data_IF_760553490235
#
_entry.id   IF_760553490235
#
_cell.length_a   1.000
_cell.length_b   1.000
_cell.length_c   1.000
_cell.angle_alpha   90.00
_cell.angle_beta   90.00
_cell.angle_gamma   90.00
#
_symmetry.space_group_name_H-M   'P 1'
#
loop_
_entity.id
_entity.type
_entity.pdbx_description
1 polymer ?
#
# COMPACT_ATOMS: atom_id res chain seq x y z
N UNK A 1 -31.23 43.81 -55.50
CA UNK A 1 -30.81 42.47 -55.26
C UNK A 1 -29.84 42.61 -53.93
N UNK A 2 -30.26 42.05 -53.06
CA UNK A 2 -29.22 42.30 -51.49
C UNK A 2 -28.60 40.90 -51.32
N UNK A 3 -27.42 40.34 -51.20
CA UNK A 3 -26.73 39.65 -51.09
C UNK A 3 -26.79 39.37 -49.32
N UNK A 4 -26.87 38.22 -49.21
CA UNK A 4 -26.97 37.86 -47.92
C UNK A 4 -25.77 37.04 -47.72
N UNK A 5 -25.00 37.25 -46.92
CA UNK A 5 -23.47 36.19 -46.70
C UNK A 5 -24.63 35.26 -45.41
N UNK A 6 -24.06 34.40 -45.57
CA UNK A 6 -24.18 33.41 -44.15
C UNK A 6 -22.90 32.98 -43.86
N UNK A 7 -22.43 33.93 -42.87
CA UNK A 7 -20.82 33.00 -41.84
C UNK A 7 -21.36 31.80 -41.41
N UNK A 8 -20.85 30.74 -41.71
CA UNK A 8 -20.46 29.58 -41.30
C UNK A 8 -19.42 29.69 -40.04
N UNK A 9 -20.13 29.86 -38.73
CA UNK A 9 -19.31 29.58 -37.75
C UNK A 9 -18.94 27.96 -37.46
N UNK A 10 -17.49 27.70 -37.78
CA UNK A 10 -17.40 26.25 -37.75
C UNK A 10 -16.54 26.24 -36.21
N UNK A 11 -17.58 26.02 -35.14
CA UNK A 11 -17.23 25.40 -33.66
C UNK A 11 -16.11 23.90 -33.80
N UNK A 12 -14.97 24.44 -33.51
CA UNK A 12 -13.98 23.09 -33.37
C UNK A 12 -13.92 23.10 -31.57
N UNK A 13 -14.83 21.93 -31.85
CA UNK A 13 -14.77 20.96 -30.65
C UNK A 13 -13.36 20.57 -30.09
N UNK A 14 -12.40 21.48 -29.64
CA UNK A 14 -11.33 21.09 -28.87
C UNK A 14 -11.78 19.23 -28.55
N UNK A 15 -11.73 17.85 -28.70
CA UNK A 15 -11.64 16.99 -28.27
C UNK A 15 -10.32 17.16 -27.27
N UNK A 16 -10.42 17.49 -25.90
CA UNK A 16 -9.26 17.15 -24.46
C UNK A 16 -8.67 15.95 -25.08
N UNK A 17 -7.56 16.08 -25.24
CA UNK A 17 -7.14 14.61 -25.51
C UNK A 17 -6.67 13.93 -23.82
N UNK A 18 -7.12 13.42 -23.59
CA UNK A 18 -7.09 12.21 -22.13
C UNK A 18 -5.76 12.23 -21.98
N UNK A 19 -5.09 13.31 -21.30
CA UNK A 19 -3.89 13.50 -20.82
C UNK A 19 -3.03 12.36 -20.44
N UNK A 20 -1.79 11.67 -21.28
CA UNK A 20 -1.16 10.57 -21.05
C UNK A 20 -0.82 10.30 -20.05
N UNK A 21 -0.86 9.25 -19.16
CA UNK A 21 0.18 9.02 -18.01
C UNK A 21 1.47 8.21 -18.55
N UNK A 22 2.57 8.66 -18.26
CA UNK A 22 3.55 8.20 -18.66
C UNK A 22 4.63 7.30 -17.50
N UNK A 23 4.58 6.29 -18.60
CA UNK A 23 5.49 5.08 -17.82
C UNK A 23 6.87 5.43 -17.93
N UNK A 24 7.78 4.82 -17.04
CA UNK A 24 9.04 4.37 -16.98
C UNK A 24 9.13 3.20 -16.08
N UNK A 25 9.03 2.39 -16.95
CA UNK A 25 9.64 0.85 -16.25
C UNK A 25 11.07 0.84 -15.85
N UNK A 26 11.34 -0.43 -15.35
CA UNK A 26 12.53 -0.99 -14.74
C UNK A 26 13.42 -0.51 -13.82
N UNK A 27 12.68 0.93 -13.77
CA UNK A 27 13.69 1.70 -12.34
C UNK A 27 14.56 1.07 -11.09
N UNK A 28 15.57 0.89 -11.56
CA UNK A 28 16.43 0.10 -10.46
C UNK A 28 16.42 0.55 -9.18
N UNK A 29 16.10 0.23 -7.82
CA UNK A 29 15.86 0.94 -6.75
C UNK A 29 17.38 0.26 -5.67
N UNK A 30 17.45 -1.27 -6.10
CA UNK A 30 18.71 -1.74 -5.25
C UNK A 30 19.19 -2.97 -6.09
N UNK A 31 20.26 -3.11 -5.76
CA UNK A 31 21.20 -4.71 -6.47
C UNK A 31 21.65 -5.03 -5.37
N UNK A 32 21.32 -6.34 -5.14
CA UNK A 32 22.18 -7.22 -4.21
C UNK A 32 21.55 -8.47 -4.52
N UNK A 33 22.57 -9.60 -3.78
CA UNK A 33 23.19 -11.32 -3.88
C UNK A 33 21.98 -11.95 -5.70
N UNK A 34 23.13 -11.16 -6.61
CA UNK A 34 23.08 -11.18 -7.89
C UNK A 34 21.39 -11.14 -8.28
N UNK A 35 20.63 -10.11 -7.98
CA UNK A 35 19.24 -9.67 -8.37
C UNK A 35 19.41 -7.86 -8.89
N UNK A 36 18.81 -6.89 -9.63
CA UNK A 36 18.08 -5.67 -9.85
C UNK A 36 16.48 -6.37 -9.36
N UNK A 37 16.53 -5.21 -7.98
CA UNK A 37 14.98 -4.93 -7.86
C UNK A 37 14.67 -3.33 -8.55
N UNK A 38 13.39 -3.83 -8.97
CA UNK A 38 12.77 -2.71 -9.86
C UNK A 38 11.63 -2.10 -9.19
N UNK A 39 11.51 -0.54 -9.76
CA UNK A 39 10.02 -0.48 -9.60
C UNK A 39 9.41 0.21 -10.75
N UNK A 40 8.57 0.36 -11.46
CA UNK A 40 7.97 1.66 -12.60
C UNK A 40 7.41 2.52 -11.92
N UNK A 41 7.77 3.30 -12.57
CA UNK A 41 7.12 4.90 -12.39
C UNK A 41 5.93 5.48 -13.14
N UNK A 42 4.62 5.69 -12.43
CA UNK A 42 3.54 6.16 -13.55
C UNK A 42 3.52 8.03 -13.18
N UNK A 43 3.71 8.35 -14.17
CA UNK A 43 3.91 10.22 -14.05
C UNK A 43 2.09 10.42 -14.46
N UNK A 44 1.23 10.91 -13.81
CA UNK A 44 0.31 12.12 -14.26
C UNK A 44 0.59 13.16 -14.73
N UNK A 45 -0.56 13.22 -15.89
CA UNK A 45 0.15 14.41 -16.53
C UNK A 45 0.17 15.70 -16.31
N UNK A 46 -0.64 15.52 -14.44
CA UNK A 46 -0.88 17.19 -13.43
C UNK A 46 -0.69 16.51 -12.40
N UNK A 47 0.62 16.34 -12.44
CA UNK A 47 1.19 16.15 -10.93
C UNK A 47 0.42 16.67 -9.81
N UNK A 48 0.55 16.25 -8.81
CA UNK A 48 0.05 17.54 -7.32
C UNK A 48 1.17 17.09 -6.22
N UNK A 49 2.23 16.64 -6.89
CA UNK A 49 3.54 16.73 -5.75
C UNK A 49 3.53 15.75 -4.91
N UNK A 50 2.65 14.59 -4.62
CA UNK A 50 2.78 13.66 -4.06
C UNK A 50 3.04 12.33 -4.43
N UNK A 51 3.53 11.22 -3.69
CA UNK A 51 3.79 9.84 -3.94
C UNK A 51 2.61 9.15 -3.56
N UNK A 52 2.49 8.04 -4.39
CA UNK A 52 2.21 6.67 -3.80
C UNK A 52 2.56 5.86 -4.29
N UNK A 53 3.47 5.05 -3.07
CA UNK A 53 4.17 3.85 -3.08
C UNK A 53 3.17 2.63 -3.00
N UNK A 54 2.86 1.79 -3.99
CA UNK A 54 2.05 0.39 -4.38
C UNK A 54 2.99 -0.82 -4.00
N UNK A 55 3.06 -1.54 -3.82
CA UNK A 55 3.59 -2.79 -3.22
C UNK A 55 2.67 -3.99 -3.91
N UNK A 56 3.44 -4.29 -4.59
CA UNK A 56 3.13 -5.90 -5.27
C UNK A 56 3.70 -7.08 -4.52
N UNK A 57 2.48 -7.81 -3.93
CA UNK A 57 2.80 -8.73 -2.78
C UNK A 57 1.30 -9.25 -2.63
N UNK A 58 1.53 -10.64 -3.19
CA UNK A 58 0.64 -11.93 -2.61
C UNK A 58 1.53 -12.81 -1.94
N UNK A 59 1.03 -13.25 -0.71
CA UNK A 59 1.70 -13.99 -0.01
C UNK A 59 3.05 -14.09 0.07
N UNK A 60 3.82 -12.48 -0.29
CA UNK A 60 4.96 -12.30 0.01
C UNK A 60 5.60 -12.73 -0.98
N UNK A 61 5.20 -12.96 -2.32
CA UNK A 61 5.11 -12.91 -3.41
C UNK A 61 5.50 -11.93 -4.52
N UNK A 62 6.20 -11.52 -5.45
CA UNK A 62 6.38 -10.64 -5.93
C UNK A 62 6.30 -10.79 -7.54
N UNK A 63 6.15 -10.11 -8.34
CA UNK A 63 6.71 -10.10 -10.32
C UNK A 63 6.19 -9.21 -10.74
N UNK A 64 6.31 -9.18 -11.72
CA UNK A 64 6.23 -7.63 -12.94
C UNK A 64 4.12 -8.04 -13.80
N UNK A 65 3.94 -9.30 -13.27
CA UNK A 65 2.81 -9.56 -13.98
C UNK A 65 1.46 -8.44 -13.59
N UNK A 66 1.27 -7.62 -14.51
CA UNK A 66 -0.44 -6.71 -14.15
C UNK A 66 -0.22 -5.59 -13.39
N UNK A 67 1.34 -5.46 -13.33
CA UNK A 67 1.66 -3.87 -13.30
C UNK A 67 0.69 -2.83 -13.64
N UNK A 68 0.17 -2.09 -12.47
CA UNK A 68 -0.42 -0.63 -12.89
C UNK A 68 -0.55 0.48 -11.97
N UNK A 69 -0.85 1.27 -12.58
CA UNK A 69 -0.88 2.64 -11.30
C UNK A 69 -1.99 2.33 -10.06
N UNK A 70 -2.57 1.20 -10.68
CA UNK A 70 -4.19 0.60 -9.64
C UNK A 70 -5.16 1.95 -9.77
N UNK A 71 -5.00 3.21 -10.72
CA UNK A 71 -5.62 4.42 -11.06
C UNK A 71 -5.16 5.91 -9.66
N UNK A 72 -4.15 5.46 -9.20
CA UNK A 72 -3.93 7.11 -8.37
C UNK A 72 -3.37 8.05 -9.33
N UNK A 73 -2.88 8.09 -10.12
CA UNK A 73 -2.47 8.66 -11.70
C UNK A 73 -3.71 9.94 -11.50
N UNK A 74 -5.08 9.14 -11.95
CA UNK A 74 -6.06 10.17 -11.72
C UNK A 74 -6.17 11.08 -11.05
N UNK A 75 -5.83 10.56 -9.73
CA UNK A 75 -5.93 11.92 -8.80
C UNK A 75 -4.60 12.79 -8.28
N UNK A 76 -3.30 12.58 -9.56
CA UNK A 76 -2.73 13.80 -9.46
C UNK A 76 -1.67 12.93 -8.97
N UNK A 77 -1.49 11.98 -7.99
CA UNK A 77 -0.51 10.97 -7.25
C UNK A 77 0.82 10.85 -8.41
N UNK A 78 1.74 10.95 -8.67
CA UNK A 78 3.01 10.13 -8.91
C UNK A 78 3.07 8.78 -8.42
N UNK A 79 3.03 7.56 -9.30
CA UNK A 79 2.24 6.25 -8.33
C UNK A 79 4.31 5.18 -8.79
N UNK A 80 4.47 4.99 -7.66
CA UNK A 80 5.74 4.04 -7.61
C UNK A 80 5.67 2.45 -7.60
N UNK A 81 5.14 1.78 -8.47
CA UNK A 81 4.79 0.43 -8.16
C UNK A 81 5.77 -0.13 -8.14
N UNK A 82 6.24 -0.46 -6.70
CA UNK A 82 7.28 -1.68 -6.37
C UNK A 82 7.50 -2.98 -6.72
N UNK A 83 8.41 -3.81 -7.26
CA UNK A 83 8.64 -5.23 -7.08
C UNK A 83 9.88 -5.61 -6.50
N UNK A 84 9.59 -6.48 -5.39
CA UNK A 84 10.57 -6.59 -4.34
C UNK A 84 10.78 -8.32 -4.71
N UNK A 85 11.89 -8.44 -3.64
CA UNK A 85 12.41 -10.32 -3.67
C UNK A 85 11.68 -11.37 -3.50
N UNK A 86 10.81 -12.19 -4.20
CA UNK A 86 10.33 -13.01 -3.91
C UNK A 86 10.16 -14.61 -2.84
N UNK A 87 9.52 -14.93 -1.75
CA UNK A 87 9.76 -15.98 -1.17
C UNK A 87 10.18 -16.48 -1.99
N UNK A 88 10.81 -18.36 -1.61
CA UNK A 88 11.41 -18.65 -0.22
C UNK A 88 12.99 -17.93 -1.02
N UNK A 89 13.32 -17.20 -1.64
CA UNK A 89 14.50 -16.98 -1.85
C UNK A 89 14.87 -15.76 -1.07
N UNK A 90 14.07 -14.77 -0.36
CA UNK A 90 14.28 -13.80 0.18
C UNK A 90 12.80 -13.56 1.36
N UNK A 91 13.23 -13.63 2.31
CA UNK A 91 12.37 -13.77 3.73
C UNK A 91 11.67 -12.31 3.88
N UNK A 92 10.72 -12.46 5.08
CA UNK A 92 9.95 -11.26 5.18
C UNK A 92 11.04 -9.90 5.73
N UNK A 93 11.49 -10.47 6.64
CA UNK A 93 12.97 -9.18 7.14
C UNK A 93 13.51 -8.69 6.07
N UNK A 94 13.82 -9.41 4.98
CA UNK A 94 15.09 -9.42 3.74
C UNK A 94 13.94 -7.93 2.69
N UNK A 95 12.79 -8.79 2.69
CA UNK A 95 12.04 -7.81 1.89
C UNK A 95 11.28 -6.09 2.86
N UNK A 96 11.15 -6.23 3.87
CA UNK A 96 11.10 -5.01 4.30
C UNK A 96 12.31 -4.47 3.85
N UNK A 97 12.90 -4.81 4.23
CA UNK A 97 14.58 -3.70 4.17
C UNK A 97 14.96 -3.18 2.47
N UNK A 98 14.73 -4.06 1.97
CA UNK A 98 14.43 -3.80 0.32
C UNK A 98 13.30 -2.90 0.48
N UNK A 99 12.36 -2.50 0.81
CA UNK A 99 10.95 -1.65 0.68
C UNK A 99 11.40 -0.42 1.52
N UNK A 100 12.13 -0.31 2.26
CA UNK A 100 12.68 0.99 3.04
C UNK A 100 13.80 1.34 2.40
N UNK A 101 14.39 0.65 1.77
CA UNK A 101 15.34 1.05 0.83
C UNK A 101 14.22 1.71 -1.16
N UNK A 102 13.61 1.42 -1.31
CA UNK A 102 12.87 1.63 -1.87
C UNK A 102 12.40 3.06 -1.96
N UNK A 103 11.87 3.38 -0.87
CA UNK A 103 11.30 4.45 -0.12
C UNK A 103 12.11 5.31 -0.32
N UNK A 104 13.41 5.11 0.47
CA UNK A 104 14.49 5.95 0.52
C UNK A 104 15.10 6.85 -0.96
N UNK A 105 15.50 5.49 -1.52
CA UNK A 105 15.50 6.13 -3.18
C UNK A 105 14.59 6.93 -4.14
N UNK A 106 13.35 6.66 -3.63
CA UNK A 106 12.26 7.84 -4.24
C UNK A 106 12.43 9.12 -3.77
N UNK A 107 12.24 9.11 -2.38
CA UNK A 107 12.98 10.52 -1.67
C UNK A 107 14.26 10.92 -1.83
N UNK A 108 15.72 10.51 -2.37
CA UNK A 108 16.49 10.76 -2.68
C UNK A 108 16.80 11.15 -4.18
N UNK A 109 15.53 10.84 -4.88
CA UNK A 109 15.67 11.32 -6.24
C UNK A 109 14.34 11.93 -6.63
N UNK A 110 13.49 12.24 -5.23
CA UNK A 110 12.53 13.32 -5.25
C UNK A 110 11.92 14.41 -6.21
N UNK A 111 13.40 15.20 -6.00
CA UNK A 111 13.07 15.88 -7.74
C UNK A 111 13.76 15.64 -9.10
N UNK A 112 13.81 14.72 -9.16
CA UNK A 112 13.95 13.73 -10.43
C UNK A 112 12.65 13.53 -10.88
N UNK A 113 11.80 12.87 -9.68
CA UNK A 113 10.29 12.61 -10.15
C UNK A 113 8.95 13.33 -10.17
N UNK A 114 9.80 14.81 -9.83
CA UNK A 114 8.92 15.79 -9.54
C UNK A 114 7.86 16.03 -8.24
N UNK A 115 8.27 15.17 -6.86
CA UNK A 115 7.88 15.19 -6.08
C UNK A 115 8.13 16.13 -4.92
N UNK A 116 7.70 15.67 -3.83
CA UNK A 116 8.06 16.58 -2.20
C UNK A 116 8.31 15.05 -1.61
N UNK A 117 9.61 15.26 -1.04
CA UNK A 117 10.06 13.92 -0.35
C UNK A 117 9.72 14.16 1.17
N UNK A 118 8.74 15.00 1.29
CA UNK A 118 7.65 14.77 3.00
C UNK A 118 6.50 14.68 2.53
N UNK A 119 6.00 13.77 1.12
CA UNK A 119 4.97 13.63 0.92
C UNK A 119 4.67 11.74 0.14
N UNK A 120 4.63 11.47 0.86
CA UNK A 120 4.87 9.84 0.25
C UNK A 120 4.23 9.12 1.13
N UNK A 121 3.41 8.44 0.45
CA UNK A 121 2.08 7.47 0.75
C UNK A 121 2.24 5.91 0.60
N UNK A 122 1.82 4.89 1.22
CA UNK A 122 2.34 3.63 0.59
C UNK A 122 0.93 3.07 0.83
N UNK A 123 0.65 2.21 -0.22
CA UNK A 123 -0.53 0.85 -0.15
C UNK A 123 -0.04 -0.11 -0.55
N UNK A 124 -1.13 -1.02 -0.73
CA UNK A 124 -0.94 -2.34 -0.86
C UNK A 124 -2.22 -3.19 -0.44
N UNK A 125 -2.44 -4.60 -1.15
CA UNK A 125 -3.41 -5.58 -0.29
C UNK A 125 -2.78 -6.64 0.13
N UNK A 126 -3.64 -7.52 1.21
CA UNK A 126 -2.83 -8.82 1.94
C UNK A 126 -1.46 -8.42 2.57
N UNK A 127 -0.28 -9.45 1.75
CA UNK A 127 0.85 -9.29 1.87
C UNK A 127 1.25 -8.68 1.65
N UNK A 128 0.92 -7.42 0.45
CA UNK A 128 1.40 -6.17 0.20
C UNK A 128 0.91 -5.18 1.17
N UNK A 129 -0.59 -5.17 1.85
CA UNK A 129 -1.13 -4.58 2.90
C UNK A 129 -0.17 -4.41 4.24
N UNK A 130 0.01 -5.97 4.52
CA UNK A 130 1.79 -5.78 5.09
C UNK A 130 2.72 -5.34 5.90
N UNK A 131 2.95 -4.83 3.94
CA UNK A 131 4.40 -4.64 3.68
C UNK A 131 4.30 -3.33 3.97
N UNK A 132 3.05 -2.68 3.76
CA UNK A 132 2.80 -0.99 3.74
C UNK A 132 2.74 -0.44 5.11
N UNK A 133 2.34 -1.48 6.24
CA UNK A 133 1.90 -1.25 7.39
C UNK A 133 3.68 -1.54 8.46
N UNK A 134 4.35 -2.51 7.48
CA UNK A 134 5.45 -2.34 8.21
C UNK A 134 6.25 -1.29 7.63
N UNK A 135 6.26 -0.74 6.56
CA UNK A 135 6.98 0.55 6.07
C UNK A 135 6.39 1.63 7.12
N UNK A 136 5.10 2.14 7.53
CA UNK A 136 4.53 2.95 8.27
C UNK A 136 4.71 2.90 9.60
N UNK A 137 5.58 1.53 10.39
CA UNK A 137 5.53 1.14 11.32
C UNK A 137 6.94 1.23 12.20
N UNK A 138 7.79 0.51 11.21
CA UNK A 138 9.11 0.38 11.34
C UNK A 138 9.92 1.28 10.13
N UNK A 139 10.56 2.37 10.98
CA UNK A 139 10.87 3.70 10.07
C UNK A 139 12.40 3.37 10.28
N UNK A 140 13.35 3.52 9.25
CA UNK A 140 14.82 3.57 9.24
C UNK A 140 15.35 4.84 9.59
N UNK A 141 16.11 5.10 10.11
CA UNK A 141 16.43 6.98 10.29
C UNK A 141 17.36 7.14 9.31
N UNK A 142 17.38 8.61 8.87
CA UNK A 142 18.62 8.95 7.80
C UNK A 142 19.73 8.35 8.70
N UNK A 143 21.05 8.12 7.52
CA UNK A 143 22.40 7.73 7.92
C UNK A 143 22.94 8.70 7.28
N UNK A 144 23.06 10.39 7.85
CA UNK A 144 24.15 11.37 6.94
C UNK A 144 25.35 10.85 6.78
N UNK A 145 26.21 9.56 7.21
CA UNK A 145 27.72 9.38 7.33
C UNK A 145 27.74 8.30 5.91
N UNK A 146 26.89 7.57 5.70
CA UNK A 146 26.64 6.69 4.29
C UNK A 146 27.61 6.91 3.36
N UNK A 147 27.94 6.61 2.63
CA UNK A 147 28.65 6.82 1.83
C UNK A 147 27.48 6.70 0.12
N UNK A 148 26.43 5.89 0.19
CA UNK A 148 25.11 5.55 -0.45
C UNK A 148 24.28 6.78 0.29
N UNK A 149 24.04 7.68 -1.18
CA UNK A 149 22.93 8.76 -0.98
C UNK A 149 22.03 8.44 -0.60
N UNK A 150 21.23 6.91 -0.73
CA UNK A 150 19.87 6.55 -0.57
C UNK A 150 19.78 6.38 0.77
N UNK A 151 20.88 6.31 1.25
CA UNK A 151 20.77 5.72 3.19
C UNK A 151 20.80 6.98 3.84
N UNK A 152 21.09 8.22 3.22
CA UNK A 152 21.46 9.59 4.20
C UNK A 152 20.08 10.09 4.02
N UNK A 153 19.09 9.59 3.80
CA UNK A 153 17.60 9.64 3.74
C UNK A 153 16.77 8.80 4.65
N UNK A 154 15.67 8.87 5.21
CA UNK A 154 14.91 8.38 6.08
C UNK A 154 14.28 7.64 5.22
N UNK A 155 13.59 6.22 5.62
CA UNK A 155 12.67 5.22 5.06
C UNK A 155 10.53 5.52 5.62
N UNK A 156 10.54 7.06 6.14
CA UNK A 156 10.20 7.12 6.74
C UNK A 156 8.47 7.31 5.46
N UNK A 157 7.17 6.87 5.85
CA UNK A 157 6.41 7.16 5.22
C UNK A 157 5.33 8.10 5.84
N UNK A 158 4.04 9.27 4.63
CA UNK A 158 3.89 9.86 5.49
C UNK A 158 1.76 9.78 5.26
N UNK A 159 1.34 8.39 5.34
CA UNK A 159 0.52 7.83 4.89
C UNK A 159 0.14 6.45 4.54
N UNK A 160 -0.53 5.59 4.79
CA UNK A 160 -0.57 4.43 4.78
C UNK A 160 -2.29 4.02 4.60
N UNK A 161 -2.38 3.10 3.38
CA UNK A 161 -3.66 2.88 3.01
C UNK A 161 -3.88 1.82 2.27
N UNK A 162 -4.43 0.86 2.66
CA UNK A 162 -3.84 -0.74 2.76
C UNK A 162 -5.21 -1.26 2.63
N UNK A 163 -5.12 -2.58 2.25
CA UNK A 163 -6.25 -4.13 1.91
C UNK A 163 -6.12 -5.07 2.84
N UNK A 164 -6.94 -5.32 3.96
CA UNK A 164 -6.64 -6.78 4.62
C UNK A 164 -5.60 -7.35 4.68
N UNK A 165 -4.82 -6.20 5.50
CA UNK A 165 -3.30 -6.70 6.16
C UNK A 165 -2.84 -7.58 7.19
N UNK A 166 -2.67 -9.02 7.06
CA UNK A 166 -1.74 -9.33 8.27
C UNK A 166 -0.91 -8.17 9.23
N UNK A 167 -1.33 -8.26 10.55
CA UNK A 167 -1.36 -7.36 11.66
C UNK A 167 0.05 -7.94 13.07
N UNK A 168 -0.66 -9.48 13.05
CA UNK A 168 -0.32 -9.62 14.63
C UNK A 168 -0.19 -11.20 13.84
N UNK A 169 1.64 -11.90 13.29
CA UNK A 169 1.64 -12.87 13.69
C UNK A 169 1.22 -14.30 14.60
N UNK A 170 1.32 -13.88 16.04
CA UNK A 170 1.35 -14.07 16.87
C UNK A 170 -0.14 -14.93 17.50
N UNK A 171 -1.24 -14.18 17.24
CA UNK A 171 -2.64 -13.90 17.24
C UNK A 171 -3.16 -14.14 16.15
N UNK A 172 -3.66 -15.18 15.56
CA UNK A 172 -4.08 -15.07 13.77
C UNK A 172 -5.43 -15.32 13.81
N UNK A 173 -6.05 -16.00 14.79
CA UNK A 173 -7.20 -16.48 15.41
C UNK A 173 -8.49 -15.55 15.45
N UNK A 174 -9.83 -15.73 14.56
CA UNK A 174 -10.74 -14.80 15.18
C UNK A 174 -11.18 -14.53 16.50
N UNK A 175 -11.51 -13.20 16.98
CA UNK A 175 -11.61 -13.32 18.51
C UNK A 175 -12.98 -14.06 18.68
N UNK A 176 -12.75 -15.03 19.62
CA UNK A 176 -13.61 -15.82 20.13
C UNK A 176 -13.03 -17.36 19.86
N UNK A 177 -11.81 -17.45 18.81
CA UNK A 177 -11.38 -18.49 19.16
C UNK A 177 -10.54 -19.14 19.21
N UNK A 178 -10.12 -20.29 20.18
CA UNK A 178 -9.04 -20.86 20.34
C UNK A 178 -8.12 -21.61 19.64
N UNK A 179 -8.39 -20.92 18.92
CA UNK A 179 -6.75 -21.48 17.84
C UNK A 179 -5.80 -20.41 17.75
N UNK A 180 -4.92 -20.46 19.11
CA UNK A 180 -3.74 -20.18 19.27
C UNK A 180 -2.44 -20.31 18.21
N UNK A 181 -1.89 -19.88 17.21
CA UNK A 181 -0.90 -20.50 16.72
C UNK A 181 -1.03 -21.18 15.27
N UNK A 182 -2.42 -20.99 14.44
CA UNK A 182 -2.62 -20.94 13.09
C UNK A 182 -2.88 -20.31 12.56
N UNK A 183 -1.45 -19.84 12.18
CA UNK A 183 -1.03 -18.60 11.20
C UNK A 183 0.00 -18.69 10.23
N UNK A 184 0.24 -17.48 9.60
CA UNK A 184 1.57 -17.60 8.41
C UNK A 184 3.02 -18.19 8.65
N UNK A 185 3.14 -17.66 9.97
CA UNK A 185 4.40 -18.26 10.61
C UNK A 185 4.44 -19.94 10.63
N UNK A 186 3.72 -20.78 10.62
CA UNK A 186 3.26 -22.03 10.16
C UNK A 186 3.30 -22.80 8.74
N UNK A 187 1.70 -21.46 8.20
CA UNK A 187 1.47 -21.91 6.70
C UNK A 187 2.10 -21.61 5.76
N UNK A 188 3.30 -20.40 6.04
CA UNK A 188 3.59 -19.87 4.66
C UNK A 188 5.39 -19.62 5.45
N UNK A 189 5.63 -20.06 6.52
CA UNK A 189 6.93 -20.65 6.69
C UNK A 189 7.77 -20.64 6.35
N UNK A 190 8.30 -20.65 4.60
CA UNK A 190 9.14 -20.48 3.79
C UNK A 190 9.32 -18.90 3.63
N UNK A 191 8.35 -17.96 3.86
CA UNK A 191 8.29 -16.61 4.12
C UNK A 191 8.97 -16.03 4.95
N UNK A 192 8.96 -16.74 5.85
CA UNK A 192 9.92 -16.09 7.24
C UNK A 192 11.37 -16.83 7.54
N UNK A 193 11.77 -17.95 6.58
CA UNK A 193 12.38 -18.11 6.53
C UNK A 193 13.00 -19.41 8.13
N UNK A 194 14.33 -20.09 8.12
CA UNK A 194 14.25 -21.00 9.00
C UNK A 194 13.82 -20.51 10.48
N UNK A 195 14.41 -19.56 10.75
CA UNK A 195 13.67 -19.24 12.07
C UNK A 195 12.66 -19.82 12.63
N UNK A 196 11.57 -19.70 12.39
CA UNK A 196 10.05 -20.45 12.41
C UNK A 196 10.16 -22.01 12.58
N UNK A 197 11.40 -22.40 12.61
CA UNK A 197 11.09 -23.88 13.01
C UNK A 197 11.11 -24.12 14.12
N UNK A 198 11.56 -23.33 14.97
CA UNK A 198 11.37 -23.53 16.44
C UNK A 198 9.84 -22.63 17.27
N UNK A 199 10.09 -22.72 18.12
CA UNK A 199 8.63 -22.36 19.02
C UNK A 199 9.19 -20.69 19.71
N UNK A 200 10.52 -20.49 19.79
CA UNK A 200 11.17 -19.11 20.05
C UNK A 200 11.48 -18.19 18.97
N UNK A 201 12.09 -19.20 17.81
CA UNK A 201 12.25 -18.60 16.43
C UNK A 201 10.89 -17.75 16.34
N UNK A 202 10.08 -18.40 16.46
CA UNK A 202 8.23 -17.81 15.78
C UNK A 202 7.66 -16.96 16.48
N UNK A 203 8.18 -17.10 17.58
CA UNK A 203 7.69 -15.85 18.58
C UNK A 203 8.63 -14.90 18.42
N UNK A 204 9.97 -14.94 18.21
CA UNK A 204 11.02 -13.60 17.82
C UNK A 204 10.60 -13.20 16.05
N UNK A 205 10.06 -14.24 15.38
CA UNK A 205 9.90 -13.37 14.10
C UNK A 205 8.60 -12.82 14.08
N UNK A 206 7.53 -13.67 14.94
CA UNK A 206 6.05 -12.99 14.83
C UNK A 206 6.09 -11.75 15.67
N UNK A 207 6.95 -11.14 16.69
CA UNK A 207 7.58 -9.88 16.96
C UNK A 207 8.08 -8.85 16.14
N UNK A 208 8.95 -9.36 15.98
CA UNK A 208 10.17 -8.75 14.98
C UNK A 208 9.09 -7.87 13.10
N UNK A 209 8.31 -9.06 12.78
CA UNK A 209 7.75 -9.03 11.73
C UNK A 209 6.02 -8.40 11.40
N UNK A 210 5.56 -8.20 12.73
CA UNK A 210 4.33 -7.70 12.94
C UNK A 210 4.38 -6.43 13.15
N UNK A 211 3.71 -5.35 12.50
CA UNK A 211 3.22 -4.37 12.38
C UNK A 211 2.97 -3.80 13.79
N UNK A 212 2.00 -4.76 14.47
CA UNK A 212 1.05 -4.73 15.67
C UNK A 212 2.41 -3.84 16.46
N UNK A 213 3.30 -4.56 16.72
CA UNK A 213 4.36 -4.04 17.73
C UNK A 213 5.35 -3.47 17.66
N UNK A 214 5.38 -2.51 16.44
CA UNK A 214 5.92 -1.44 16.06
C UNK A 214 5.21 -0.25 16.14
N UNK A 215 3.68 -0.25 16.42
CA UNK A 215 2.60 1.19 16.79
C UNK A 215 3.11 1.81 17.38
N UNK A 216 3.52 2.83 17.55
CA UNK A 216 4.06 4.34 18.27
C UNK A 216 2.90 5.10 17.78
N UNK A 217 2.91 6.58 18.42
CA UNK A 217 2.54 8.08 18.51
C UNK A 217 2.81 8.74 17.67
N UNK A 218 3.90 7.96 16.59
CA UNK A 218 5.03 8.40 15.48
C UNK A 218 4.58 7.79 14.16
N UNK A 219 3.74 6.99 14.23
CA UNK A 219 2.82 5.88 13.17
C UNK A 219 1.99 6.97 12.59
N UNK A 220 2.25 7.07 11.26
CA UNK A 220 1.75 7.70 9.85
C UNK A 220 0.32 7.40 9.91
N UNK A 221 -0.74 8.02 9.62
CA UNK A 221 -2.01 8.18 9.64
C UNK A 221 -2.39 7.07 8.74
N UNK A 222 -2.97 5.94 9.17
CA UNK A 222 -3.25 4.82 8.42
C UNK A 222 -4.74 4.64 8.29
N UNK A 223 -4.89 3.89 6.97
CA UNK A 223 -6.67 3.38 6.59
C UNK A 223 -6.51 2.19 6.52
N UNK A 224 -7.32 1.20 6.81
CA UNK A 224 -7.11 -0.29 6.47
C UNK A 224 -8.98 -0.51 6.17
N UNK A 225 -9.16 -1.19 4.66
CA UNK A 225 -10.52 -1.79 4.21
C UNK A 225 -10.16 -3.23 4.46
N UNK A 226 -11.09 -3.83 5.67
CA UNK A 226 -10.86 -5.25 5.45
C UNK A 226 -12.37 -6.15 5.49
N UNK A 227 -12.49 -7.21 4.81
CA UNK A 227 -13.52 -7.66 4.95
C UNK A 227 -13.94 -9.04 5.88
N UNK A 228 -15.12 -9.01 6.46
CA UNK A 228 -15.36 -9.81 7.47
C UNK A 228 -15.47 -11.02 7.40
N UNK A 229 -16.07 -11.73 6.21
CA UNK A 229 -15.95 -12.75 5.81
C UNK A 229 -14.21 -13.06 5.37
N UNK A 230 -13.77 -12.88 4.89
CA UNK A 230 -12.13 -12.89 4.84
C UNK A 230 -11.30 -14.29 5.46
N UNK A 231 -11.62 -15.43 4.55
CA UNK A 231 -11.08 -17.00 5.02
C UNK A 231 -9.87 -16.92 5.28
N UNK A 232 -9.09 -15.81 4.58
CA UNK A 232 -7.12 -15.81 4.69
C UNK A 232 -6.77 -15.36 5.90
N UNK A 233 -7.24 -13.67 6.04
CA UNK A 233 -7.10 -12.83 7.15
C UNK A 233 -8.21 -12.19 7.85
N UNK A 234 -8.20 -12.70 9.02
CA UNK A 234 -9.43 -12.08 10.14
C UNK A 234 -9.45 -11.21 10.03
N UNK A 235 -10.63 -10.67 10.07
CA UNK A 235 -11.16 -9.36 10.35
C UNK A 235 -10.10 -8.41 12.03
N UNK A 236 -10.88 -9.38 12.37
CA UNK A 236 -9.46 -9.34 13.92
C UNK A 236 -8.34 -8.18 13.83
N UNK A 237 -7.52 -9.15 12.88
CA UNK A 237 -6.07 -8.06 12.84
C UNK A 237 -5.83 -6.74 12.46
N UNK A 238 -7.12 -6.15 11.38
CA UNK A 238 -7.23 -5.20 11.24
C UNK A 238 -8.16 -3.80 12.69
N UNK A 239 -8.95 -4.72 13.38
CA UNK A 239 -9.38 -4.45 14.92
C UNK A 239 -8.14 -4.19 15.93
N UNK A 240 -7.00 -5.25 15.56
CA UNK A 240 -6.06 -4.85 16.72
C UNK A 240 -5.29 -4.13 16.34
N UNK A 241 -5.07 -3.72 15.35
CA UNK A 241 -4.51 -2.33 14.47
C UNK A 241 -5.01 -1.25 15.42
N UNK A 242 -6.62 -1.18 15.05
CA UNK A 242 -7.02 0.23 15.50
C UNK A 242 -6.70 0.40 17.11
N UNK A 243 -6.61 -0.79 17.88
CA UNK A 243 -7.06 -0.59 19.17
C UNK A 243 -5.76 -0.52 19.65
N UNK A 244 -4.59 -0.92 18.74
CA UNK A 244 -3.35 -0.64 19.55
C UNK A 244 -2.97 0.66 18.78
N UNK A 245 -3.49 1.21 18.18
CA UNK A 245 -3.02 2.82 17.67
C UNK A 245 -3.87 3.62 18.56
N UNK A 246 -5.28 3.43 19.16
CA UNK A 246 -5.97 4.39 19.84
C UNK A 246 -5.00 4.38 20.97
N UNK A 247 -4.61 3.17 21.81
CA UNK A 247 -3.95 2.81 22.83
C UNK A 247 -2.75 4.07 23.19
N UNK A 248 -1.94 4.06 21.58
CA UNK A 248 -1.14 4.91 21.57
C UNK A 248 -1.09 6.22 21.17
N UNK A 249 -2.30 6.62 21.14
CA UNK A 249 -2.43 7.79 20.10
C UNK A 249 -2.18 8.12 18.79
N UNK A 250 -2.02 7.03 18.29
CA UNK A 250 -1.76 6.85 16.65
C UNK A 250 -3.22 7.15 15.77
N UNK A 251 -3.20 8.06 14.82
CA UNK A 251 -4.71 7.87 13.79
C UNK A 251 -4.42 6.94 12.65
N UNK A 252 -6.14 5.77 13.31
CA UNK A 252 -6.29 5.12 12.54
C UNK A 252 -7.89 5.13 11.88
N UNK A 253 -8.22 4.78 10.99
CA UNK A 253 -9.38 4.31 10.76
C UNK A 253 -9.16 3.26 10.12
N UNK A 254 -10.54 2.11 10.40
CA UNK A 254 -11.29 0.90 9.61
C UNK A 254 -12.42 0.91 8.88
N UNK A 255 -12.11 0.76 8.11
CA UNK A 255 -13.44 -0.28 6.82
C UNK A 255 -13.97 -1.52 7.08
N UNK A 256 -15.06 -1.95 7.53
CA UNK A 256 -15.46 -3.50 7.61
C UNK A 256 -16.40 -3.00 6.45
N UNK A 257 -15.66 -4.41 5.51
CA UNK A 257 -16.86 -4.46 4.42
C UNK A 257 -17.42 -5.60 5.20
N UNK A 258 -19.06 -5.72 5.42
CA UNK A 258 -19.48 -6.78 5.75
C UNK A 258 -20.01 -7.95 4.68
N UNK A 259 -19.81 -9.16 4.82
CA UNK A 259 -19.76 -10.50 4.20
C UNK A 259 -18.53 -10.58 3.19
N UNK A 260 -17.61 -9.11 2.84
CA UNK A 260 -16.33 -9.06 2.61
C UNK A 260 -15.29 -10.34 2.23
N UNK A 261 -15.09 -11.25 1.49
CA UNK A 261 -13.76 -12.09 1.44
C UNK A 261 -12.44 -11.42 1.10
N UNK A 262 -11.71 -12.11 0.82
CA UNK A 262 -10.04 -11.48 0.67
C UNK A 262 -10.04 -10.48 -0.82
N UNK A 263 -10.94 -9.71 -0.47
CA UNK A 263 -11.30 -8.55 -1.86
C UNK A 263 -12.08 -9.38 -2.73
N UNK A 264 -12.29 -8.46 -3.67
CA UNK A 264 -13.26 -8.89 -4.47
C UNK A 264 -14.49 -8.76 -4.41
N UNK A 265 -14.98 -7.32 -3.73
CA UNK A 265 -16.16 -7.03 -4.01
C UNK A 265 -16.11 -6.33 -4.89
N UNK A 266 -17.52 -5.37 -5.06
CA UNK A 266 -18.05 -4.59 -6.41
C UNK A 266 -17.46 -3.03 -5.69
N UNK A 267 -17.69 -2.98 -4.53
CA UNK A 267 -17.33 -1.21 -4.04
C UNK A 267 -16.21 -0.99 -3.71
N UNK A 268 -14.94 -2.29 -4.38
CA UNK A 268 -13.71 -2.12 -3.96
C UNK A 268 -12.99 -0.28 -4.91
N UNK A 269 -13.66 -0.19 -5.85
CA UNK A 269 -13.73 1.01 -6.86
C UNK A 269 -13.89 2.22 -5.80
N UNK A 270 -14.96 2.26 -4.98
CA UNK A 270 -15.53 3.37 -3.91
C UNK A 270 -14.25 3.50 -3.13
N UNK A 271 -13.81 2.12 -2.38
CA UNK A 271 -12.89 1.71 -1.23
C UNK A 271 -11.66 2.80 -1.56
N UNK A 272 -11.19 2.87 -3.04
CA UNK A 272 -10.04 3.23 -3.47
C UNK A 272 -10.45 4.46 -4.01
N UNK A 273 -11.13 5.16 -4.44
CA UNK A 273 -11.45 6.80 -4.09
C UNK A 273 -11.42 7.28 -2.87
N UNK A 274 -11.66 6.72 -1.62
CA UNK A 274 -11.87 6.87 0.00
C UNK A 274 -10.36 6.49 0.52
N UNK A 275 -9.24 5.64 0.05
CA UNK A 275 -7.80 5.61 0.44
C UNK A 275 -7.43 6.51 -0.40
N UNK A 276 -7.61 7.31 -1.77
CA UNK A 276 -7.25 8.21 -2.59
C UNK A 276 -7.56 9.73 -1.84
N UNK A 277 -8.94 9.92 -1.23
CA UNK A 277 -9.00 10.80 -0.35
C UNK A 277 -8.02 10.64 1.06
N UNK A 278 -8.06 9.98 1.51
CA UNK A 278 -7.25 10.02 2.86
C UNK A 278 -5.60 10.41 2.70
N UNK A 279 -5.22 9.58 1.45
CA UNK A 279 -3.34 10.50 0.52
C UNK A 279 -4.26 12.08 0.68
N UNK A 280 -5.10 12.34 0.38
CA UNK A 280 -4.87 13.71 -0.41
C UNK A 280 -4.97 14.55 0.81
N UNK A 281 -5.72 14.09 1.74
CA UNK A 281 -5.83 14.63 3.17
C UNK A 281 -4.88 14.30 4.08
N UNK A 282 -3.71 13.36 4.16
CA UNK A 282 -2.93 13.41 5.13
C UNK A 282 -1.56 14.03 4.31
N UNK A 283 -1.30 13.90 2.55
CA UNK A 283 0.05 14.52 2.01
C UNK A 283 -0.49 15.84 1.30
N UNK A 284 -1.48 16.15 1.63
CA UNK A 284 -1.91 17.56 0.71
C UNK A 284 -2.73 18.78 1.49
N UNK A 285 -2.87 18.24 2.62
CA UNK A 285 -3.83 18.89 3.23
C UNK A 285 -5.51 18.99 2.64
N UNK A 286 -6.04 18.70 1.71
CA UNK A 286 -6.96 18.87 1.33
C UNK A 286 -8.26 17.58 1.57
N UNK A 287 -9.40 18.54 2.03
CA UNK A 287 -10.56 18.13 2.67
C UNK A 287 -11.24 16.87 1.87
N UNK A 288 -11.73 15.62 2.48
CA UNK A 288 -12.29 14.25 1.68
C UNK A 288 -13.58 15.50 1.79
N UNK A 289 -14.41 14.60 1.04
CA UNK A 289 -15.86 14.60 0.57
C UNK A 289 -16.94 14.03 1.93
N UNK A 290 -16.52 13.48 2.76
CA UNK A 290 -16.88 12.89 3.76
C UNK A 290 -15.77 12.86 4.60
N UNK A 291 -15.86 13.53 6.43
CA UNK A 291 -14.77 12.64 7.14
C UNK A 291 -14.62 11.96 7.61
N UNK A 292 -13.32 11.74 7.59
CA UNK A 292 -13.20 10.80 8.07
C UNK A 292 -13.20 10.27 10.07
N UNK A 293 -13.64 9.73 10.35
CA UNK A 293 -14.19 9.28 11.81
C UNK A 293 -13.07 8.75 13.01
N UNK A 294 -12.05 8.21 12.46
CA UNK A 294 -10.41 7.74 13.01
C UNK A 294 -11.19 6.37 14.44
N UNK A 295 -12.03 5.94 13.59
CA UNK A 295 -13.32 4.61 14.03
C UNK A 295 -13.56 3.53 12.98
N UNK A 296 -13.89 2.58 13.26
CA UNK A 296 -14.29 1.27 12.85
C UNK A 296 -16.00 1.73 12.11
N UNK A 297 -16.09 1.90 10.96
CA UNK A 297 -17.09 2.04 9.77
C UNK A 297 -17.61 0.57 9.70
N UNK A 298 -18.45 0.21 8.86
CA UNK A 298 -19.22 -0.95 8.39
C UNK A 298 -20.09 -0.86 7.41
N UNK A 299 -19.88 -0.96 6.16
CA UNK A 299 -20.33 -1.06 5.01
C UNK A 299 -20.96 -2.50 4.32
N UNK A 300 -22.12 -2.70 3.74
CA UNK A 300 -22.28 -3.91 3.30
C UNK A 300 -21.66 -4.06 1.65
N UNK A 301 -20.56 -5.02 1.72
CA UNK A 301 -20.22 -5.49 0.48
C UNK A 301 -20.97 -6.49 -0.58
N UNK A 302 -21.17 -6.12 -1.69
CA UNK A 302 -21.81 -7.44 -2.97
C UNK A 302 -20.48 -8.01 -4.03
N UNK A 303 -20.00 -8.93 -4.01
CA UNK A 303 -19.54 -9.98 -4.26
C UNK A 303 -19.16 -9.98 -5.75
N UNK A 304 -18.15 -9.76 -5.91
CA UNK A 304 -17.89 -9.23 -8.02
C UNK A 304 -18.11 -10.45 -8.66
N UNK A 305 -19.22 -10.39 -9.81
CA UNK A 305 -19.08 -11.45 -10.77
C UNK A 305 -18.64 -12.72 -10.84
N UNK A 306 -18.44 -13.52 -10.61
CA UNK A 306 -17.43 -14.36 -11.12
C UNK A 306 -17.12 -14.00 -12.58
N UNK A 307 -15.54 -14.35 -13.19
CA UNK A 307 -15.20 -14.24 -14.12
C UNK A 307 -15.55 -15.60 -14.88
N UNK A 308 -16.48 -15.48 -15.92
CA UNK A 308 -16.75 -17.14 -16.55
C UNK A 308 -15.56 -17.83 -16.95
N UNK A 309 -15.51 -19.02 -16.86
CA UNK A 309 -14.33 -20.52 -16.83
C UNK A 309 -13.94 -19.63 -18.52
N UNK A 310 -12.70 -19.60 -18.66
CA UNK A 310 -11.81 -19.80 -19.87
C UNK A 310 -11.81 -21.19 -20.53
N UNK A 311 -12.78 -21.42 -21.30
CA UNK A 311 -13.18 -22.67 -22.11
C UNK A 311 -12.00 -23.31 -22.40
#
# INVERSE_FOLDING_TARGET
MRHLACLLLIFTSALGSAQDVVRTSDVIYAKHDGVALTMDVFTPAKPNGAAVVKIISGGWNSNHNGISDGGWTKYGFTTFVVVHGTQPRFHIDEIVGDLQRSVRFIRANAAKFGIDPNKIGVTGGSAGGHLSLMLGTRVLPANPKSKDPVEQVSSEVNAVACYYPPVDFLSWAKEGDSKEGVGPLTTRAPAFGPIVTTAEGRERAGRELSPLFWISDKTPPTYIVQGDADPLVPDSQARRYLARAKEVGAKAEILIRLGGAHGGWVEMADDNVRMAEWFSLHLLGQQPAKPFNFDISSLPSTPAPKKPAKK
#
